data_IF_470860368324
#
_entry.id   IF_470860368324
#
_cell.length_a   1.000
_cell.length_b   1.000
_cell.length_c   1.000
_cell.angle_alpha   90.00
_cell.angle_beta   90.00
_cell.angle_gamma   90.00
#
_symmetry.space_group_name_H-M   'P 1'
#
loop_
_entity.id
_entity.type
_entity.pdbx_description
1 polymer ?
#
# COMPACT_ATOMS: atom_id res chain seq x y z
N UNK A 1 2.51 16.72 -12.33
CA UNK A 1 2.60 15.63 -12.50
C UNK A 1 1.94 14.74 -11.57
N UNK A 2 0.79 14.47 -11.46
CA UNK A 2 0.29 13.68 -9.81
C UNK A 2 -0.25 12.20 -10.70
N UNK A 3 0.64 11.49 -10.24
CA UNK A 3 0.70 10.14 -10.02
C UNK A 3 -0.36 9.68 -9.08
N UNK A 4 -1.15 8.36 -9.68
CA UNK A 4 -2.16 7.97 -8.86
C UNK A 4 -1.80 6.37 -8.71
N UNK A 5 -2.51 6.23 -7.94
CA UNK A 5 -2.09 4.34 -7.50
C UNK A 5 -3.28 3.77 -7.50
N UNK A 6 -3.57 2.64 -7.90
CA UNK A 6 -4.86 1.64 -8.14
C UNK A 6 -3.86 0.44 -7.83
N UNK A 7 -4.95 -0.53 -7.79
CA UNK A 7 -4.98 -1.93 -7.39
C UNK A 7 -5.27 -2.31 -8.55
N UNK A 8 -4.45 -3.72 -8.78
CA UNK A 8 -4.74 -4.63 -10.06
C UNK A 8 -5.31 -5.93 -9.47
N UNK A 9 -6.43 -6.08 -10.14
CA UNK A 9 -6.92 -7.51 -10.05
C UNK A 9 -5.92 -8.55 -10.27
N UNK A 10 -4.89 -8.48 -10.93
CA UNK A 10 -4.02 -9.51 -10.83
C UNK A 10 -2.73 -9.70 -9.56
N UNK A 11 -3.62 -10.82 -8.53
CA UNK A 11 -2.69 -11.29 -7.18
C UNK A 11 -1.91 -12.57 -7.87
N UNK A 12 -0.33 -12.27 -8.30
CA UNK A 12 0.35 -13.53 -8.33
C UNK A 12 0.34 -14.26 -7.20
N UNK A 13 0.57 -15.86 -7.46
CA UNK A 13 0.83 -17.07 -6.50
C UNK A 13 1.85 -16.61 -5.83
N UNK A 14 3.15 -16.03 -6.08
CA UNK A 14 3.89 -15.48 -5.44
C UNK A 14 3.54 -14.26 -4.29
N UNK A 15 2.57 -13.48 -4.52
CA UNK A 15 2.71 -12.38 -3.95
C UNK A 15 1.63 -12.92 -2.32
N UNK A 16 1.00 -13.48 -2.43
CA UNK A 16 0.47 -14.09 -1.40
C UNK A 16 1.43 -13.72 -0.11
N UNK A 17 2.43 -14.68 -0.16
CA UNK A 17 3.01 -14.46 0.93
C UNK A 17 3.46 -13.85 1.16
N UNK A 18 3.22 -12.68 0.47
CA UNK A 18 3.68 -11.00 0.49
C UNK A 18 2.45 -10.12 1.31
N UNK A 19 1.25 -10.48 1.12
CA UNK A 19 -0.30 -10.27 1.73
C UNK A 19 0.06 -10.45 3.43
N UNK A 20 1.28 -11.17 3.83
CA UNK A 20 1.18 -11.02 5.35
C UNK A 20 1.47 -9.93 6.08
N UNK A 21 1.60 -8.83 6.70
CA UNK A 21 2.09 -8.36 7.84
C UNK A 21 1.59 -6.49 6.88
N UNK A 22 2.20 -5.93 7.01
CA UNK A 22 2.22 -4.45 6.26
C UNK A 22 1.82 -4.64 5.01
N UNK A 23 2.32 -5.52 4.04
CA UNK A 23 1.82 -5.11 3.08
C UNK A 23 0.24 -5.47 2.14
N UNK A 24 -0.28 -6.60 3.16
CA UNK A 24 -0.75 -6.37 3.31
C UNK A 24 -2.22 -5.49 3.63
N UNK A 25 -1.87 -5.05 4.40
CA UNK A 25 -2.42 -3.54 5.63
C UNK A 25 -2.47 -2.44 4.21
N UNK A 26 -0.83 -2.55 3.56
CA UNK A 26 -1.17 -1.32 2.60
C UNK A 26 -2.65 -1.26 1.28
N UNK A 27 -2.38 -3.03 1.05
CA UNK A 27 -3.52 -3.36 0.00
C UNK A 27 -5.00 -3.35 -0.10
N UNK A 28 -4.87 -3.43 1.87
CA UNK A 28 -6.75 -3.44 2.02
C UNK A 28 -7.09 -1.37 2.16
N UNK A 29 -5.95 -0.68 2.65
CA UNK A 29 -5.77 0.24 2.84
C UNK A 29 -5.92 1.27 1.32
N UNK A 30 -5.85 0.49 0.00
CA UNK A 30 -5.62 0.83 -1.29
C UNK A 30 -6.70 0.28 -1.91
N UNK A 31 -7.70 -0.69 -1.11
CA UNK A 31 -8.41 -1.25 -1.94
C UNK A 31 -9.82 -0.16 -2.01
N UNK A 32 -9.84 1.23 -2.07
CA UNK A 32 -10.91 1.94 -2.04
C UNK A 32 -11.16 2.54 -3.76
N UNK A 33 -12.62 2.69 -4.23
CA UNK A 33 -12.16 2.83 -5.64
C UNK A 33 -12.13 4.46 -5.86
N UNK A 34 -10.96 5.33 -4.73
CA UNK A 34 -10.89 6.26 -5.02
C UNK A 34 -9.60 5.99 -5.67
N UNK A 35 -9.26 7.13 -6.87
CA UNK A 35 -7.45 7.11 -6.79
C UNK A 35 -7.19 8.14 -6.00
N UNK A 36 -5.80 7.44 -5.41
CA UNK A 36 -5.18 8.54 -4.12
C UNK A 36 -4.23 8.47 -4.90
N UNK A 37 -2.91 9.35 -4.49
CA UNK A 37 -1.51 9.85 -4.73
C UNK A 37 -0.89 8.85 -4.13
N UNK A 38 0.66 8.52 -3.93
CA UNK A 38 1.53 8.15 -3.09
C UNK A 38 1.44 8.60 -1.94
N UNK A 39 1.39 10.17 -1.97
CA UNK A 39 1.50 10.97 -0.60
C UNK A 39 -0.10 10.44 0.45
N UNK A 40 -1.01 10.39 -0.21
CA UNK A 40 -2.46 10.46 0.30
C UNK A 40 -2.40 9.06 0.88
N UNK A 41 -1.42 7.75 0.30
CA UNK A 41 -1.70 6.11 0.89
C UNK A 41 -0.78 6.61 2.15
N UNK A 42 0.71 6.63 1.88
CA UNK A 42 1.10 6.58 2.82
C UNK A 42 0.87 7.38 4.20
N UNK A 43 0.24 8.65 3.77
CA UNK A 43 -0.22 9.15 5.16
C UNK A 43 -1.44 8.61 5.51
N UNK A 44 -2.38 8.34 5.04
CA UNK A 44 -3.65 7.44 5.53
C UNK A 44 -3.45 6.18 6.14
N UNK A 45 -2.29 5.53 5.34
CA UNK A 45 -1.61 4.44 5.91
C UNK A 45 -1.17 4.49 7.76
N UNK A 46 -0.06 5.70 7.62
CA UNK A 46 0.40 6.23 8.80
C UNK A 46 -0.66 6.73 9.61
N UNK A 47 -1.45 7.32 9.53
CA UNK A 47 -2.46 7.88 10.23
C UNK A 47 -3.55 6.72 11.11
N UNK A 48 -3.53 5.55 10.38
CA UNK A 48 -4.42 4.34 10.76
C UNK A 48 -3.37 3.47 11.33
N UNK A 49 -2.23 3.30 11.06
CA UNK A 49 -1.21 2.58 11.90
C UNK A 49 -1.11 3.25 13.14
N UNK A 50 -1.23 4.69 13.27
CA UNK A 50 -1.16 5.48 14.96
C UNK A 50 -2.20 4.84 15.64
N UNK A 51 -3.35 4.82 15.24
CA UNK A 51 -5.02 4.66 15.82
C UNK A 51 -4.38 3.16 16.34
N UNK A 52 -3.71 2.24 15.86
CA UNK A 52 -3.57 0.95 16.74
C UNK A 52 -2.55 1.04 17.46
N UNK A 53 -1.99 2.12 17.63
CA UNK A 53 -0.66 1.97 18.27
C UNK A 53 0.37 1.31 17.78
N UNK A 54 0.40 0.94 16.48
CA UNK A 54 2.01 0.22 16.15
C UNK A 54 2.85 1.00 15.94
N UNK A 55 3.76 1.16 16.52
CA UNK A 55 5.32 2.29 16.97
C UNK A 55 5.84 1.37 15.71
N UNK A 56 5.35 0.55 15.06
CA UNK A 56 6.35 -0.30 14.32
C UNK A 56 6.78 0.21 12.68
N UNK A 57 5.07 0.67 12.33
CA UNK A 57 4.82 0.93 10.70
C UNK A 57 5.20 2.53 10.96
N UNK A 58 6.08 3.29 10.29
CA UNK A 58 6.50 4.22 9.96
C UNK A 58 6.16 4.92 8.42
N UNK A 59 6.27 6.00 8.12
CA UNK A 59 6.22 6.04 6.65
C UNK A 59 6.64 5.34 5.76
N UNK A 60 8.26 5.67 5.84
CA UNK A 60 9.10 4.56 5.42
C UNK A 60 8.88 3.24 5.44
N UNK A 61 8.39 2.68 6.25
CA UNK A 61 7.87 1.21 6.01
C UNK A 61 7.13 0.89 4.98
N UNK A 62 6.02 1.81 4.80
CA UNK A 62 4.95 1.99 4.20
C UNK A 62 5.36 2.19 2.84
N UNK A 63 6.14 3.17 3.02
CA UNK A 63 6.70 3.81 1.40
C UNK A 63 7.40 2.16 1.00
N UNK A 64 8.14 1.98 1.10
CA UNK A 64 9.12 0.34 1.16
C UNK A 64 7.68 -0.91 0.76
N UNK A 65 6.97 -0.81 1.83
CA UNK A 65 5.77 -1.86 1.01
C UNK A 65 5.23 -1.65 -0.07
N UNK A 66 4.80 -0.62 -0.66
CA UNK A 66 3.87 0.40 -1.67
C UNK A 66 4.98 -0.07 -2.95
N UNK A 67 6.50 0.86 -2.90
CA UNK A 67 7.19 -0.25 -3.75
C UNK A 67 7.15 -1.36 -4.41
N UNK A 68 7.32 -2.61 -3.06
CA UNK A 68 7.42 -3.75 -3.40
C UNK A 68 5.83 -4.61 -4.03
N UNK A 69 4.85 -3.43 -3.88
CA UNK A 69 3.74 -3.84 -4.67
C UNK A 69 3.36 -3.72 -5.86
N UNK A 70 3.98 -2.63 -6.26
CA UNK A 70 4.39 -1.79 -7.40
C UNK A 70 5.38 -2.83 -8.05
N UNK A 71 6.33 -3.18 -7.50
CA UNK A 71 7.04 -4.47 -8.46
C UNK A 71 6.58 -5.58 -8.70
N UNK A 72 5.68 -6.38 -7.78
CA UNK A 72 4.68 -7.34 -8.06
C UNK A 72 4.07 -7.19 -8.95
N UNK A 73 3.88 -5.77 -9.30
CA UNK A 73 2.51 -5.85 -10.55
C UNK A 73 0.88 -5.67 -9.73
N UNK A 74 1.21 -5.43 -8.50
CA UNK A 74 -0.15 -5.73 -7.43
C UNK A 74 -0.99 -4.52 -7.28
N UNK A 75 -0.18 -3.12 -7.55
CA UNK A 75 -0.12 -1.87 -7.82
C UNK A 75 0.13 -1.12 -8.85
N UNK A 76 -0.49 -0.56 -9.51
CA UNK A 76 -0.15 0.31 -10.77
C UNK A 76 -0.01 2.13 -10.18
N UNK A 77 0.87 2.28 -11.20
CA UNK A 77 0.82 4.48 -11.24
C UNK A 77 0.08 4.50 -12.45
N UNK A 78 -0.60 5.52 -12.60
CA UNK A 78 -1.38 5.76 -13.81
C UNK A 78 -1.46 7.56 -13.63
#
# INVERSE_FOLDING_TARGET
>A
MIRFIRTTKAFPKEAKSLLRGQAGFVLHMLDSKTPQTLDEVIESCHSHARQWKDGSVTKATIAYSLLRLIEFGMVGIG
#
